data_IF_262828503345
#
_entry.id   IF_262828503345
#
_cell.length_a   1.000
_cell.length_b   1.000
_cell.length_c   1.000
_cell.angle_alpha   90.00
_cell.angle_beta   90.00
_cell.angle_gamma   90.00
#
_symmetry.space_group_name_H-M   'P 1'
#
loop_
_entity.id
_entity.type
_entity.pdbx_description
1 polymer ?
#
# COMPACT_ATOMS: atom_id res chain seq x y z
N UNK A 1 24.42 -4.74 2.51
CA UNK A 1 23.83 -5.04 1.20
C UNK A 1 22.49 -4.04 1.16
N UNK A 2 22.13 -3.72 0.35
CA UNK A 2 20.72 -3.08 0.08
C UNK A 2 20.23 -4.33 0.81
N UNK A 3 19.31 -4.30 1.69
CA UNK A 3 18.32 -5.33 1.57
C UNK A 3 17.16 -5.32 0.66
N UNK A 4 16.88 -6.36 0.07
CA UNK A 4 15.81 -6.28 -1.20
C UNK A 4 14.62 -5.99 -0.25
N UNK A 5 13.61 -5.45 -0.86
CA UNK A 5 12.28 -5.22 -0.58
C UNK A 5 11.35 -5.74 -0.98
N UNK A 6 10.57 -6.46 -0.41
CA UNK A 6 9.66 -7.77 -0.58
C UNK A 6 8.39 -6.89 -0.04
N UNK A 7 8.12 -6.88 1.35
CA UNK A 7 7.04 -6.14 1.87
C UNK A 7 7.00 -4.57 1.77
N UNK A 8 5.55 -3.96 1.58
CA UNK A 8 5.52 -2.89 1.10
C UNK A 8 4.03 -2.45 2.02
N UNK A 9 4.34 -1.16 3.07
CA UNK A 9 2.70 -0.54 3.42
C UNK A 9 2.70 0.80 2.81
N UNK A 10 1.66 0.96 2.28
CA UNK A 10 0.92 1.90 1.61
C UNK A 10 -0.10 2.96 2.43
N UNK A 11 0.19 4.08 2.77
CA UNK A 11 -0.90 4.82 4.07
C UNK A 11 -1.85 5.83 2.92
N UNK A 12 -2.96 5.08 3.03
CA UNK A 12 -3.78 5.77 2.56
C UNK A 12 -4.04 5.18 0.90
N UNK A 13 -5.38 5.29 0.33
CA UNK A 13 -5.73 3.99 -0.65
C UNK A 13 -6.40 5.02 -1.63
N UNK A 14 -6.85 6.12 -1.72
CA UNK A 14 -6.95 7.24 -2.58
C UNK A 14 -6.54 7.28 -3.78
N UNK A 15 -6.47 7.94 -4.73
CA UNK A 15 -6.01 8.14 -6.26
C UNK A 15 -4.40 7.44 -6.25
N UNK A 16 -3.71 8.60 -5.68
CA UNK A 16 -2.12 8.06 -5.79
C UNK A 16 -2.01 6.81 -5.10
N UNK A 17 -2.49 6.51 -4.19
CA UNK A 17 -2.37 5.39 -3.10
C UNK A 17 -2.84 4.17 -3.50
N UNK A 18 -3.73 3.89 -4.53
CA UNK A 18 -4.12 2.79 -5.23
C UNK A 18 -3.35 2.75 -6.23
N UNK A 19 -3.12 3.25 -7.01
CA UNK A 19 -2.14 3.29 -8.27
C UNK A 19 -0.45 2.88 -7.32
N UNK A 20 -0.06 3.06 -6.57
CA UNK A 20 1.05 2.75 -6.28
C UNK A 20 1.15 1.29 -5.17
N UNK A 21 -0.11 0.71 -4.88
CA UNK A 21 -0.23 0.08 -4.33
C UNK A 21 -0.92 -1.39 -5.74
N UNK A 22 -1.08 -1.04 -6.36
CA UNK A 22 -1.44 -1.63 -7.36
C UNK A 22 -0.03 -2.37 -7.91
N UNK A 23 1.08 -1.22 -8.25
CA UNK A 23 2.21 -1.10 -8.80
C UNK A 23 3.08 -2.23 -8.52
N UNK A 24 3.20 -2.06 -6.81
CA UNK A 24 3.52 -2.82 -5.78
C UNK A 24 3.24 -4.00 -5.69
N UNK A 25 1.97 -4.66 -5.46
CA UNK A 25 1.31 -5.75 -5.85
C UNK A 25 1.51 -6.07 -7.19
N UNK A 26 2.07 -6.27 -8.49
CA UNK A 26 2.16 -6.59 -10.01
C UNK A 26 3.27 -6.16 -9.73
N UNK A 27 4.17 -5.57 -9.13
CA UNK A 27 6.14 -6.50 -9.21
C UNK A 27 6.25 -7.66 -8.07
N UNK A 28 5.28 -8.24 -7.68
CA UNK A 28 5.35 -9.68 -7.25
C UNK A 28 5.73 -8.67 -5.32
N UNK A 29 5.49 -8.44 -5.04
CA UNK A 29 5.60 -7.44 -3.49
C UNK A 29 4.05 -7.81 -2.41
N UNK A 30 5.03 -8.29 -1.23
CA UNK A 30 3.30 -8.22 -0.30
C UNK A 30 3.03 -6.87 -0.10
N UNK A 31 2.13 -6.48 0.26
CA UNK A 31 1.24 -5.15 0.21
C UNK A 31 0.21 -4.69 0.95
N UNK A 32 0.83 -4.72 2.01
CA UNK A 32 -0.26 -3.93 2.89
C UNK A 32 -0.75 -2.03 2.71
N UNK A 33 -2.10 -2.28 3.09
CA UNK A 33 -3.06 -1.09 2.38
C UNK A 33 -3.53 -0.26 3.99
N UNK A 34 -2.68 0.36 3.98
CA UNK A 34 -3.64 1.63 5.77
C UNK A 34 -5.09 2.61 5.04
N UNK A 35 -6.13 2.42 5.58
CA UNK A 35 -7.19 3.47 5.36
C UNK A 35 -7.74 3.73 7.00
N UNK A 36 -8.55 4.98 6.77
CA UNK A 36 -8.65 5.49 7.82
C UNK A 36 -9.95 5.00 8.80
N UNK A 37 -10.37 4.47 7.85
CA UNK A 37 -12.00 3.43 8.88
C UNK A 37 -12.04 2.21 7.61
N UNK A 38 -12.56 1.13 8.30
CA UNK A 38 -13.19 0.11 7.24
C UNK A 38 -13.95 0.16 6.15
N UNK A 39 -14.65 1.10 6.03
CA UNK A 39 -15.40 1.65 4.88
C UNK A 39 -14.52 2.25 4.08
N UNK A 40 -13.59 3.11 4.44
CA UNK A 40 -12.60 3.30 3.11
C UNK A 40 -11.31 2.49 2.37
N UNK A 41 -11.30 1.27 3.89
CA UNK A 41 -10.80 0.21 3.22
C UNK A 41 -11.24 -0.05 1.98
N UNK A 42 -12.77 -0.81 2.15
CA UNK A 42 -13.19 -1.44 1.47
C UNK A 42 -13.21 -0.50 0.15
N UNK A 43 -13.73 0.27 0.48
CA UNK A 43 -13.55 1.42 -1.08
C UNK A 43 -12.42 1.66 -1.98
N UNK A 44 -10.85 1.90 -0.88
CA UNK A 44 -9.92 0.99 -1.82
C UNK A 44 -9.18 -0.23 -2.42
N UNK A 45 -10.07 -0.94 -1.67
CA UNK A 45 -10.07 -2.49 -2.12
C UNK A 45 -10.93 -2.83 -3.34
N UNK A 46 -12.53 -2.38 -3.59
CA UNK A 46 -12.82 -2.24 -4.48
C UNK A 46 -12.47 -1.29 -5.62
N UNK A 47 -11.51 -0.50 -5.47
CA UNK A 47 -10.73 0.14 -6.52
C UNK A 47 -10.12 -0.15 -7.16
N UNK A 48 -9.17 -1.08 -6.05
CA UNK A 48 -7.94 -1.70 -6.98
C UNK A 48 -8.63 -3.13 -7.47
N UNK A 49 -9.46 -4.11 -7.19
CA UNK A 49 -9.71 -4.94 -7.96
C UNK A 49 -10.15 -4.20 -8.96
N UNK A 50 -11.16 -3.22 -9.22
CA UNK A 50 -11.59 -2.67 -10.31
C UNK A 50 -10.52 -2.58 -11.37
N UNK A 51 -9.39 -2.00 -11.01
CA UNK A 51 -8.16 -1.35 -11.68
C UNK A 51 -7.86 -2.43 -12.20
N UNK A 52 -6.58 -3.91 -11.58
CA UNK A 52 -6.84 -4.80 -12.07
C UNK A 52 -7.57 -5.29 -13.40
N UNK A 53 -8.82 -5.79 -13.05
CA UNK A 53 -9.90 -6.32 -14.20
C UNK A 53 -10.30 -5.61 -14.92
N UNK A 54 -9.82 -3.74 -15.39
CA UNK A 54 -9.70 -3.50 -15.86
C UNK A 54 -8.22 -4.04 -17.19
N UNK A 55 -7.00 -3.91 -16.52
CA UNK A 55 -6.10 -4.13 -16.66
C UNK A 55 -6.30 -5.76 -17.64
N UNK A 56 -6.85 -6.75 -16.84
CA UNK A 56 -6.88 -7.98 -17.71
C UNK A 56 -8.33 -7.60 -19.01
N UNK A 57 -9.16 -7.34 -19.00
CA UNK A 57 -9.87 -7.28 -19.68
C UNK A 57 -9.27 -6.39 -20.99
N UNK A 58 -8.30 -5.20 -20.73
CA UNK A 58 -7.65 -4.93 -21.68
C UNK A 58 -6.43 -5.41 -22.15
N UNK A 59 -6.07 -6.60 -22.10
CA UNK A 59 -5.03 -7.67 -22.36
C UNK A 59 -3.53 -7.41 -21.52
N UNK A 60 -3.97 -6.31 -20.60
CA UNK A 60 -2.02 -6.23 -20.42
C UNK A 60 -2.30 -6.82 -19.02
N UNK A 61 -2.72 -7.87 -18.65
CA UNK A 61 -2.36 -9.15 -17.59
C UNK A 61 -3.28 -9.97 -18.03
N UNK A 62 -2.61 -11.02 -17.74
CA UNK A 62 -3.34 -12.49 -17.89
C UNK A 62 -4.31 -13.04 -16.21
N UNK A 63 -5.10 -13.44 -16.39
CA UNK A 63 -6.45 -14.04 -15.26
C UNK A 63 -5.25 -14.38 -14.09
N UNK A 64 -4.25 -14.73 -14.26
CA UNK A 64 -3.23 -15.15 -13.19
C UNK A 64 -2.44 -14.60 -12.64
N UNK A 65 -1.98 -13.35 -13.60
CA UNK A 65 -1.25 -12.60 -13.03
C UNK A 65 -2.61 -11.19 -12.12
N UNK A 66 -3.59 -11.07 -12.55
CA UNK A 66 -4.50 -10.27 -11.96
C UNK A 66 -4.79 -10.72 -10.66
N UNK A 67 -5.07 -12.46 -10.58
CA UNK A 67 -5.11 -13.34 -9.37
C UNK A 67 -3.91 -12.90 -8.49
N UNK A 68 -2.75 -13.03 -8.89
CA UNK A 68 -1.82 -12.85 -8.08
C UNK A 68 -1.51 -11.87 -7.42
N UNK A 69 -1.80 -10.54 -8.19
CA UNK A 69 -1.53 -9.34 -7.43
C UNK A 69 -2.50 -9.13 -6.52
N UNK A 70 -4.21 -9.43 -7.01
CA UNK A 70 -5.26 -9.39 -5.72
C UNK A 70 -4.82 -9.88 -4.28
N UNK A 71 -4.04 -11.51 -4.59
CA UNK A 71 -3.48 -12.07 -3.39
C UNK A 71 -1.95 -11.92 -2.81
N UNK A 72 -1.62 -10.09 -3.38
CA UNK A 72 -0.56 -9.63 -2.33
C UNK A 72 -1.21 -8.42 -1.72
N UNK A 73 -2.48 -8.31 -1.78
CA UNK A 73 -3.04 -7.24 -1.37
C UNK A 73 -3.97 -7.37 0.21
N UNK A 74 -3.32 -6.91 1.12
CA UNK A 74 -4.14 -6.61 2.07
C UNK A 74 -4.75 -5.38 2.82
N UNK A 75 -5.41 -5.13 4.03
CA UNK A 75 -5.98 -3.90 4.30
C UNK A 75 -6.06 -4.03 5.68
N UNK A 76 -5.88 -2.55 6.10
CA UNK A 76 -6.09 -2.92 7.72
C UNK A 76 -6.48 -0.78 7.91
N UNK A 77 -7.32 -0.89 8.99
CA UNK A 77 -6.93 0.67 9.52
C UNK A 77 -5.93 0.84 10.62
N UNK A 78 -5.06 0.26 10.97
CA UNK A 78 -4.02 0.17 12.31
C UNK A 78 -2.74 0.17 11.38
N UNK A 79 -1.91 1.43 11.84
CA UNK A 79 -0.13 1.88 11.84
C UNK A 79 0.33 0.47 12.37
N UNK A 80 -0.36 0.02 13.71
CA UNK A 80 0.47 -1.20 14.14
C UNK A 80 1.21 -2.45 13.30
N UNK A 81 0.08 -2.40 13.01
CA UNK A 81 0.63 -3.91 11.70
C UNK A 81 1.53 -3.39 10.84
N UNK A 82 2.13 -2.40 10.08
CA UNK A 82 3.24 -2.35 9.53
C UNK A 82 4.66 -2.68 10.00
N UNK A 83 4.97 -3.34 11.24
CA UNK A 83 5.84 -3.46 12.32
C UNK A 83 7.01 -4.20 10.72
N UNK A 84 6.56 -4.92 10.07
CA UNK A 84 7.45 -5.77 8.93
C UNK A 84 7.55 -5.56 7.83
N UNK A 85 7.16 -4.18 7.64
CA UNK A 85 7.27 -3.29 5.61
C UNK A 85 8.25 -2.52 5.97
N UNK A 86 9.26 -2.60 4.93
CA UNK A 86 10.78 -2.33 4.74
C UNK A 86 10.46 -1.18 4.10
N UNK A 87 9.28 -0.82 3.25
CA UNK A 87 9.03 0.26 2.59
C UNK A 87 7.99 0.75 2.79
N UNK A 88 7.43 2.12 3.47
CA UNK A 88 5.85 2.42 3.21
C UNK A 88 6.28 3.91 2.78
N UNK A 89 5.55 3.96 1.90
CA UNK A 89 4.88 5.00 1.61
C UNK A 89 3.51 5.82 1.76
N UNK A 90 3.47 7.01 2.37
CA UNK A 90 2.47 7.88 2.52
C UNK A 90 1.88 8.83 1.48
N UNK A 91 0.16 8.59 1.01
CA UNK A 91 -0.26 8.95 0.22
C UNK A 91 -1.81 9.38 0.54
N UNK A 92 -1.52 10.37 1.95
CA UNK A 92 -2.95 10.54 2.16
C UNK A 92 -3.50 12.20 1.60
N UNK A 93 -4.03 13.06 2.23
CA UNK A 93 -4.64 14.40 2.11
C UNK A 93 -3.37 15.12 2.08
N UNK A 94 -2.98 16.42 1.41
CA UNK A 94 -2.46 17.30 1.62
C UNK A 94 -2.43 18.29 2.89
N UNK A 95 -2.02 17.83 3.85
CA UNK A 95 -2.09 18.46 5.42
C UNK A 95 -0.64 17.97 6.37
N UNK A 96 0.17 18.89 6.60
CA UNK A 96 1.27 18.32 6.98
C UNK A 96 1.12 18.32 8.78
N UNK A 97 0.23 18.85 8.93
CA UNK A 97 -0.39 18.19 10.86
C UNK A 97 -0.08 16.82 10.79
N UNK A 98 -1.42 16.30 9.54
CA UNK A 98 -1.32 14.99 10.06
C UNK A 98 -0.30 14.11 9.52
N UNK A 99 0.56 14.26 8.59
CA UNK A 99 1.48 13.92 7.59
C UNK A 99 2.14 13.67 8.98
N UNK A 100 2.85 14.64 9.58
CA UNK A 100 3.86 14.80 10.92
C UNK A 100 3.06 13.45 12.05
N UNK A 101 2.28 13.38 12.12
CA UNK A 101 1.83 12.69 12.88
C UNK A 101 1.54 11.17 12.90
N UNK A 102 0.63 10.61 11.19
CA UNK A 102 1.19 9.44 10.65
C UNK A 102 2.75 9.48 10.65
N UNK A 103 3.59 10.22 10.68
CA UNK A 103 4.84 9.55 10.50
C UNK A 103 5.88 9.02 11.87
N UNK A 104 4.93 10.16 12.44
CA UNK A 104 5.25 9.65 14.41
C UNK A 104 4.77 8.08 14.53
N UNK A 105 3.70 8.16 14.06
CA UNK A 105 3.25 6.65 14.11
C UNK A 105 4.46 5.40 13.98
N UNK A 106 4.34 5.54 12.29
CA UNK A 106 5.33 4.99 11.71
C UNK A 106 6.74 4.69 12.15
N UNK A 107 7.28 5.49 12.66
CA UNK A 107 8.76 5.34 13.07
C UNK A 107 8.64 4.65 14.55
N UNK A 108 7.48 4.65 15.04
CA UNK A 108 7.18 4.03 16.41
C UNK A 108 7.18 2.47 15.82
N UNK A 109 6.47 2.34 14.99
CA UNK A 109 5.96 0.66 14.58
C UNK A 109 6.22 -0.59 13.74
N UNK A 110 7.15 0.59 12.96
CA UNK A 110 7.79 0.05 11.81
C UNK A 110 9.12 -0.56 12.41
N UNK A 111 9.19 -1.80 12.49
CA UNK A 111 10.57 -2.38 13.24
C UNK A 111 11.47 -2.75 12.50
N UNK A 112 11.13 -2.89 11.11
CA UNK A 112 12.33 -3.83 10.08
C UNK A 112 13.62 -2.76 10.15
N UNK A 113 14.50 -3.62 10.16
CA UNK A 113 15.84 -3.12 9.86
C UNK A 113 15.77 -1.89 8.42
N UNK A 114 16.91 -1.13 8.46
CA UNK A 114 16.89 -0.14 7.72
C UNK A 114 15.53 0.46 6.53
N UNK A 115 14.60 -0.14 7.35
CA UNK A 115 12.75 0.86 6.61
C UNK A 115 13.34 1.90 6.07
N UNK A 116 12.20 2.35 4.66
CA UNK A 116 12.18 3.19 4.52
C UNK A 116 10.69 4.20 4.73
N UNK A 117 10.80 4.71 5.38
CA UNK A 117 9.50 6.08 5.27
C UNK A 117 10.04 6.78 3.92
N UNK A 118 8.31 6.92 3.16
CA UNK A 118 8.22 8.24 2.12
C UNK A 118 7.31 8.70 2.13
N UNK A 119 7.13 9.90 1.25
CA UNK A 119 5.80 10.02 1.56
C UNK A 119 5.56 10.91 -0.32
N UNK A 120 4.39 10.60 -0.79
CA UNK A 120 4.20 10.75 -2.08
C UNK A 120 4.07 12.46 -2.65
N UNK A 121 4.27 13.46 -1.46
CA UNK A 121 3.68 15.05 -1.12
C UNK A 121 4.98 15.70 -1.93
#
# INVERSE_FOLDING_TARGET
MAETIERVGVVGCGLMGSGIAEVCARAGLDVLVREVNEAAAEAGRARLIKSLDRGMNAGKLTEEQRDAAVGRLSFTTELADFGDRQLVVEAVVEDESMKVDIFRELDRHVTADGAILASNT
#
